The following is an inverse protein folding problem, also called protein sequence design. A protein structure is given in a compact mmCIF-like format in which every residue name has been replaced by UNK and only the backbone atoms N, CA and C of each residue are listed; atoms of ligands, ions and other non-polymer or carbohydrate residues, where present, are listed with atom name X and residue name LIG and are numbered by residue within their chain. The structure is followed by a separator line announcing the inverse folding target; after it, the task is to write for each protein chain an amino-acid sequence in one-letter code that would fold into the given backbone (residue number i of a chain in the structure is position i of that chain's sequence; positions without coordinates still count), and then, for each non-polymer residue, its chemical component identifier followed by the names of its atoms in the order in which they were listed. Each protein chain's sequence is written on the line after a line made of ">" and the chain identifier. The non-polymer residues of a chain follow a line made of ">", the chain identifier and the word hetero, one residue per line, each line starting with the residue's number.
data_IF_591648964758
#
_entry.id   IF_591648964758
#
_cell.length_a   1.000
_cell.length_b   1.000
_cell.length_c   1.000
_cell.angle_alpha   90.00
_cell.angle_beta   90.00
_cell.angle_gamma   90.00
#
_symmetry.space_group_name_H-M   'P 1'
#
loop_
_entity.id
_entity.type
_entity.pdbx_description
1 polymer ?
#
# COMPACT_ATOMS: atom_id res chain seq x y z
N UNK A 1 -15.72 11.85 -20.70
CA UNK A 1 -15.59 10.27 -21.34
C UNK A 1 -16.67 10.00 -22.53
N UNK A 2 -17.95 10.97 -22.41
CA UNK A 2 -18.51 10.36 -23.56
C UNK A 2 -17.68 11.30 -25.02
N UNK A 3 -17.52 12.18 -24.93
CA UNK A 3 -17.01 12.56 -26.03
C UNK A 3 -15.64 12.09 -26.86
N UNK A 4 -14.74 11.51 -25.99
CA UNK A 4 -14.23 10.81 -26.21
C UNK A 4 -14.24 9.42 -27.18
N UNK A 5 -15.48 8.79 -26.51
CA UNK A 5 -16.04 7.63 -27.04
C UNK A 5 -16.35 7.40 -28.63
N UNK A 6 -16.89 8.97 -28.94
CA UNK A 6 -17.48 9.18 -30.53
C UNK A 6 -16.66 9.63 -30.74
N UNK A 7 -15.51 10.68 -30.76
CA UNK A 7 -14.10 10.59 -31.26
C UNK A 7 -13.93 9.44 -31.75
N UNK A 8 -13.45 8.01 -30.67
CA UNK A 8 -13.00 6.80 -31.18
C UNK A 8 -13.87 6.33 -32.24
N UNK A 9 -15.17 7.01 -32.09
CA UNK A 9 -15.79 6.27 -33.04
C UNK A 9 -16.13 6.32 -34.39
N UNK A 10 -15.12 7.74 -34.46
CA UNK A 10 -15.38 8.37 -35.81
C UNK A 10 -14.05 7.39 -36.73
N UNK A 11 -12.88 6.37 -36.31
CA UNK A 11 -11.80 6.17 -36.74
C UNK A 11 -12.56 5.07 -37.16
N UNK A 12 -13.35 4.06 -36.68
CA UNK A 12 -14.11 2.97 -36.17
C UNK A 12 -14.68 2.72 -37.73
N UNK A 13 -15.97 3.77 -37.59
CA UNK A 13 -17.17 4.25 -38.41
C UNK A 13 -16.28 4.45 -39.71
N UNK A 14 -15.50 5.08 -39.92
CA UNK A 14 -15.40 5.94 -41.15
C UNK A 14 -13.36 5.93 -41.68
N UNK A 15 -13.48 4.37 -41.69
CA UNK A 15 -11.95 4.32 -41.82
C UNK A 15 -11.00 4.72 -43.32
N UNK A 16 -12.17 5.44 -44.20
CA UNK A 16 -11.58 5.58 -45.79
C UNK A 16 -11.22 7.23 -45.41
N UNK A 17 -11.97 7.73 -44.48
CA UNK A 17 -11.82 9.65 -44.48
C UNK A 17 -10.65 9.92 -43.26
N UNK A 18 -9.83 10.49 -44.09
CA UNK A 18 -8.47 10.62 -43.78
C UNK A 18 -8.63 11.58 -42.97
N UNK A 19 -9.34 12.85 -43.64
CA UNK A 19 -9.52 14.37 -43.32
C UNK A 19 -10.22 14.25 -42.08
N UNK A 20 -11.21 13.75 -41.89
CA UNK A 20 -11.85 13.80 -40.71
C UNK A 20 -11.75 12.92 -39.57
N UNK A 21 -11.00 11.84 -39.58
CA UNK A 21 -10.19 10.74 -38.69
C UNK A 21 -8.75 11.61 -37.97
N UNK A 22 -8.43 12.79 -38.66
CA UNK A 22 -7.43 13.85 -38.24
C UNK A 22 -7.80 14.72 -37.39
N UNK A 23 -9.37 15.26 -38.10
CA UNK A 23 -9.93 16.19 -37.05
C UNK A 23 -10.41 15.70 -35.61
N UNK A 24 -11.02 14.42 -35.65
CA UNK A 24 -11.27 13.76 -34.53
C UNK A 24 -10.42 13.69 -33.87
N UNK A 25 -9.26 12.78 -34.33
CA UNK A 25 -7.66 13.03 -33.36
C UNK A 25 -6.93 14.57 -32.66
N UNK A 26 -7.14 15.41 -33.77
CA UNK A 26 -6.94 16.12 -33.15
C UNK A 26 -7.79 16.99 -31.92
N UNK A 27 -8.79 16.63 -31.81
CA UNK A 27 -10.04 16.92 -30.89
C UNK A 27 -9.99 16.28 -29.64
N UNK A 28 -9.96 14.92 -29.88
CA UNK A 28 -9.28 14.12 -29.03
C UNK A 28 -7.53 14.21 -27.84
N UNK A 29 -6.83 14.43 -28.61
CA UNK A 29 -5.81 15.27 -27.87
C UNK A 29 -5.44 16.65 -27.67
N UNK A 30 -7.01 17.19 -27.86
CA UNK A 30 -7.07 18.69 -26.94
C UNK A 30 -7.67 18.21 -25.85
N UNK A 31 -8.71 17.28 -26.00
CA UNK A 31 -9.39 17.06 -24.81
C UNK A 31 -8.66 15.93 -23.90
N UNK A 32 -7.74 15.43 -23.64
CA UNK A 32 -6.70 14.58 -23.11
C UNK A 32 -6.29 16.02 -22.34
N UNK A 33 -5.20 17.26 -23.23
CA UNK A 33 -4.57 18.23 -22.82
C UNK A 33 -5.25 19.01 -21.95
N UNK A 34 -6.66 18.96 -21.86
CA UNK A 34 -7.04 19.99 -20.80
C UNK A 34 -7.73 19.20 -19.71
N UNK A 35 -8.12 17.55 -20.29
CA UNK A 35 -8.47 17.09 -18.84
C UNK A 35 -6.77 16.76 -17.93
N UNK A 36 -4.97 16.74 -18.96
CA UNK A 36 -4.46 16.43 -17.75
C UNK A 36 -4.11 18.01 -17.31
N UNK A 37 -4.20 19.14 -17.96
CA UNK A 37 -3.89 20.27 -17.21
C UNK A 37 -5.47 20.30 -15.43
N UNK A 38 -6.04 19.78 -15.99
CA UNK A 38 -7.23 19.91 -14.86
C UNK A 38 -6.83 18.75 -13.95
N UNK A 39 -6.21 18.03 -14.15
CA UNK A 39 -5.59 16.44 -13.12
C UNK A 39 -4.16 17.53 -12.14
N UNK A 40 -3.71 17.82 -13.18
CA UNK A 40 -2.19 18.79 -12.64
C UNK A 40 -2.46 20.01 -11.73
N UNK A 41 -3.99 20.88 -12.34
CA UNK A 41 -3.82 21.47 -10.95
C UNK A 41 -4.52 20.41 -9.75
N UNK A 42 -5.93 19.49 -10.11
CA UNK A 42 -6.06 18.98 -8.50
C UNK A 42 -4.80 18.06 -7.75
N UNK A 43 -3.77 18.05 -8.61
CA UNK A 43 -2.75 17.06 -7.85
C UNK A 43 -1.48 18.29 -7.12
N UNK A 44 -1.70 19.47 -7.75
CA UNK A 44 -0.66 20.66 -7.09
C UNK A 44 -1.72 20.75 -5.80
N UNK A 45 -2.94 21.06 -5.97
CA UNK A 45 -3.96 21.36 -5.15
C UNK A 45 -3.85 19.94 -3.70
N UNK A 46 -3.64 19.03 -3.65
CA UNK A 46 -3.92 17.96 -2.82
C UNK A 46 -2.84 17.39 -2.21
N UNK A 47 -2.02 17.40 -3.22
CA UNK A 47 -0.35 16.86 -2.39
C UNK A 47 0.19 17.57 -1.47
N UNK A 48 0.07 19.01 -1.10
CA UNK A 48 0.93 19.64 -0.19
C UNK A 48 0.27 19.46 1.43
N UNK A 49 -1.38 19.44 1.27
CA UNK A 49 -1.62 19.31 2.90
C UNK A 49 -1.72 17.96 2.96
N UNK A 50 -1.87 16.32 1.96
CA UNK A 50 -1.25 15.19 2.26
C UNK A 50 -0.16 15.26 2.99
N UNK A 51 1.41 15.59 2.28
CA UNK A 51 2.53 15.50 3.23
C UNK A 51 2.63 16.17 4.11
N UNK A 52 1.98 17.07 4.34
CA UNK A 52 1.64 17.69 5.71
C UNK A 52 1.12 17.03 6.66
N UNK A 53 0.11 16.56 6.72
CA UNK A 53 -0.55 15.30 7.46
C UNK A 53 0.47 13.99 7.85
N UNK A 54 0.93 14.08 6.38
CA UNK A 54 2.39 12.39 6.99
C UNK A 54 3.22 13.54 7.64
N UNK A 55 4.10 14.09 7.45
CA UNK A 55 5.05 14.95 8.48
C UNK A 55 4.32 15.09 9.81
N UNK A 56 3.55 15.44 10.37
CA UNK A 56 3.25 15.20 11.48
C UNK A 56 3.09 13.60 11.75
N UNK A 57 2.14 12.93 10.90
CA UNK A 57 2.19 11.33 11.67
C UNK A 57 3.97 10.75 11.57
N UNK A 58 4.62 10.95 11.15
CA UNK A 58 5.91 10.65 10.84
C UNK A 58 6.92 11.10 12.21
N UNK A 59 6.39 11.87 13.12
CA UNK A 59 6.63 12.31 14.32
C UNK A 59 6.43 10.91 15.53
N UNK A 60 5.08 9.74 15.50
CA UNK A 60 5.13 9.02 15.99
C UNK A 60 6.24 8.10 15.55
N UNK A 61 6.87 7.93 14.30
CA UNK A 61 8.01 7.26 13.56
C UNK A 61 9.56 6.76 13.79
N UNK A 62 10.35 6.10 13.88
CA UNK A 62 11.53 6.48 13.61
C UNK A 62 11.82 5.52 12.58
N UNK A 63 12.87 6.13 11.53
CA UNK A 63 13.51 5.88 10.11
C UNK A 63 14.39 5.08 10.71
N UNK A 64 14.40 3.89 9.76
CA UNK A 64 15.43 2.93 10.05
C UNK A 64 15.70 2.23 8.63
N UNK A 65 17.28 2.63 8.07
CA UNK A 65 17.42 1.69 7.07
C UNK A 65 18.71 0.73 7.25
N UNK A 66 19.63 -0.30 6.26
CA UNK A 66 20.51 -0.88 6.51
C UNK A 66 21.10 -0.61 5.44
N UNK A 67 22.04 0.19 4.60
CA UNK A 67 22.21 0.97 3.84
C UNK A 67 23.38 -0.10 2.97
N UNK A 68 23.61 -0.57 3.93
CA UNK A 68 25.14 -2.13 3.42
C UNK A 68 23.63 -3.43 2.57
N UNK A 69 22.40 -3.71 2.80
CA UNK A 69 21.61 -4.36 2.63
C UNK A 69 20.35 -4.59 1.97
N UNK A 70 19.72 -3.35 2.18
CA UNK A 70 18.54 -2.46 1.87
C UNK A 70 18.63 -1.34 1.14
N UNK A 71 17.93 -1.74 -0.05
CA UNK A 71 17.80 -0.80 -1.13
C UNK A 71 16.34 0.57 -0.42
N UNK A 72 15.60 0.29 0.54
CA UNK A 72 14.73 1.01 1.18
C UNK A 72 14.03 1.15 2.32
N UNK A 73 14.75 2.45 3.27
CA UNK A 73 14.18 2.42 4.49
C UNK A 73 12.59 2.37 4.54
N UNK A 74 12.06 2.46 6.17
CA UNK A 74 11.38 2.32 6.74
C UNK A 74 10.82 2.71 7.92
N UNK A 75 9.70 3.31 7.69
CA UNK A 75 8.78 3.60 9.07
C UNK A 75 8.67 3.13 9.92
N UNK A 76 8.86 3.06 11.49
CA UNK A 76 8.43 1.65 12.52
C UNK A 76 7.87 2.73 13.20
N UNK A 77 6.58 2.74 13.78
CA UNK A 77 6.07 3.15 14.98
C UNK A 77 6.88 2.88 15.81
N UNK A 78 7.36 3.88 17.02
CA UNK A 78 8.37 3.56 18.16
C UNK A 78 7.46 3.13 19.32
N UNK A 79 6.58 2.58 19.45
CA UNK A 79 6.21 1.50 20.17
C UNK A 79 6.00 0.05 19.73
N UNK A 80 6.74 -0.32 18.53
CA UNK A 80 6.65 -1.56 18.17
C UNK A 80 8.30 -1.83 18.13
N UNK A 81 8.51 -3.01 18.62
CA UNK A 81 9.87 -3.05 18.91
C UNK A 81 10.27 -4.27 17.65
N UNK A 82 11.68 -3.39 17.03
CA UNK A 82 11.80 -4.04 15.84
C UNK A 82 13.58 -5.25 15.95
N UNK A 83 12.91 -6.55 15.72
CA UNK A 83 14.04 -7.26 15.58
C UNK A 83 15.01 -8.08 16.13
N UNK A 84 15.06 -7.58 17.44
CA UNK A 84 15.55 -8.06 18.39
C UNK A 84 15.33 -9.15 19.12
N UNK A 85 14.14 -9.23 18.78
CA UNK A 85 13.04 -10.14 20.08
C UNK A 85 12.74 -11.39 19.52
N UNK A 86 13.63 -12.26 18.95
CA UNK A 86 12.90 -13.28 17.93
C UNK A 86 12.50 -14.31 18.64
N UNK A 87 12.47 -14.44 19.80
CA UNK A 87 11.88 -15.77 20.90
C UNK A 87 10.27 -15.32 21.52
N UNK A 88 9.38 -14.87 20.66
CA UNK A 88 8.36 -14.46 20.45
C UNK A 88 6.90 -14.48 19.28
N UNK A 89 6.11 -15.13 19.16
CA UNK A 89 4.98 -14.28 18.33
C UNK A 89 5.00 -13.19 18.40
N UNK A 90 4.80 -12.46 17.51
CA UNK A 90 4.45 -11.10 17.58
C UNK A 90 4.04 -10.63 15.55
N UNK A 91 3.00 -9.08 15.72
CA UNK A 91 3.04 -8.54 14.51
C UNK A 91 3.89 -8.02 14.33
N UNK A 92 4.73 -7.40 13.03
CA UNK A 92 5.72 -5.90 12.95
C UNK A 92 4.48 -5.27 11.99
N UNK A 93 4.35 -4.08 11.53
CA UNK A 93 4.10 -3.42 10.21
C UNK A 93 4.78 -2.03 10.69
N UNK A 94 5.03 -1.64 9.22
CA UNK A 94 6.17 -0.54 8.56
C UNK A 94 5.36 -0.19 7.15
N UNK A 95 5.86 0.92 6.91
CA UNK A 95 5.99 1.68 5.70
C UNK A 95 6.98 1.85 5.29
N UNK A 96 7.62 1.12 4.07
CA UNK A 96 8.71 1.93 3.27
C UNK A 96 8.82 3.18 3.21
N UNK A 97 10.04 3.58 2.45
CA UNK A 97 10.49 5.22 2.17
C UNK A 97 9.21 5.08 0.52
N UNK A 98 9.69 3.97 0.04
CA UNK A 98 8.81 4.06 -1.41
C UNK A 98 7.22 3.73 -1.35
N UNK A 99 6.95 3.92 -0.02
CA UNK A 99 5.39 4.19 0.09
C UNK A 99 4.69 2.51 -0.32
N UNK A 100 5.27 1.35 -0.07
CA UNK A 100 4.64 0.44 0.73
C UNK A 100 4.39 0.11 2.09
N UNK A 101 3.17 -0.50 2.14
CA UNK A 101 2.55 -0.90 4.09
C UNK A 101 3.00 -2.41 3.69
N UNK A 102 4.01 -2.64 4.68
CA UNK A 102 4.40 -4.30 5.27
C UNK A 102 3.68 -4.60 6.48
N UNK A 103 3.06 -5.51 6.37
CA UNK A 103 2.94 -6.64 7.78
C UNK A 103 3.05 -7.91 7.69
N UNK A 104 4.15 -7.70 8.83
CA UNK A 104 5.14 -9.19 9.16
C UNK A 104 4.37 -9.85 10.48
N UNK A 105 3.97 -10.92 10.80
CA UNK A 105 3.47 -12.07 11.43
C UNK A 105 4.81 -13.14 11.20
N UNK A 106 5.53 -12.37 12.96
CA UNK A 106 6.45 -13.54 13.53
C UNK A 106 5.92 -14.96 14.36
N UNK A 107 6.44 -15.95 14.01
CA UNK A 107 6.11 -16.86 14.58
C UNK A 107 7.83 -17.68 15.03
N UNK A 108 7.94 -17.76 16.29
CA UNK A 108 8.91 -18.80 16.96
C UNK A 108 8.74 -19.97 17.67
N UNK A 109 9.14 -21.11 17.38
CA UNK A 109 8.44 -22.21 17.96
C UNK A 109 9.46 -23.35 17.92
N UNK A 110 9.24 -24.67 18.94
CA UNK A 110 10.14 -25.66 18.79
C UNK A 110 9.58 -26.67 17.63
N UNK A 111 8.59 -26.42 16.74
CA UNK A 111 8.19 -27.19 15.59
C UNK A 111 8.12 -26.20 14.53
N UNK A 112 8.16 -26.71 13.42
CA UNK A 112 8.09 -26.12 11.90
C UNK A 112 6.48 -26.00 11.85
N UNK A 113 5.95 -24.82 11.80
CA UNK A 113 4.32 -24.66 11.39
C UNK A 113 4.23 -24.64 10.23
N UNK A 114 4.77 -24.20 9.35
CA UNK A 114 4.21 -24.03 7.52
C UNK A 114 3.51 -23.05 7.58
N UNK A 115 3.66 -21.68 8.17
CA UNK A 115 2.60 -20.79 8.30
C UNK A 115 1.74 -20.29 6.83
N UNK A 116 0.18 -20.54 6.90
CA UNK A 116 -0.60 -20.59 5.53
C UNK A 116 -1.35 -19.32 5.78
N UNK A 117 -1.47 -18.94 6.95
CA UNK A 117 -2.33 -17.64 6.97
C UNK A 117 -2.08 -16.75 8.49
N UNK A 118 -2.61 -15.79 8.81
CA UNK A 118 -2.99 -15.32 10.26
C UNK A 118 -4.04 -14.89 10.22
N UNK A 119 -5.01 -15.71 11.80
CA UNK A 119 -6.42 -15.50 11.73
C UNK A 119 -6.31 -14.06 12.79
N UNK A 120 -7.11 -12.63 12.43
CA UNK A 120 -7.68 -12.30 13.67
C UNK A 120 -8.93 -12.33 14.13
N UNK A 121 -9.26 -12.56 15.36
CA UNK A 121 -10.63 -12.80 15.86
C UNK A 121 -11.01 -11.68 16.97
N UNK A 122 -11.83 -10.97 16.69
CA UNK A 122 -12.48 -10.17 17.68
C UNK A 122 -14.13 -9.84 18.26
N UNK A 123 -14.69 -10.13 19.00
CA UNK A 123 -16.26 -9.85 19.12
C UNK A 123 -17.40 -11.06 18.07
N UNK A 124 -16.10 -11.76 18.45
CA UNK A 124 -17.44 -12.84 17.27
C UNK A 124 -16.59 -12.75 15.89
N UNK A 125 -15.94 -11.75 15.03
CA UNK A 125 -16.00 -11.63 14.27
C UNK A 125 -14.87 -12.30 14.06
N UNK A 126 -14.52 -13.09 12.33
CA UNK A 126 -12.64 -13.62 12.20
C UNK A 126 -12.86 -13.16 10.88
N UNK A 127 -11.41 -12.77 10.87
CA UNK A 127 -10.67 -12.53 9.14
C UNK A 127 -9.60 -12.84 9.02
N UNK A 128 -9.04 -13.93 7.61
CA UNK A 128 -7.95 -14.74 7.51
C UNK A 128 -7.28 -13.63 6.59
N UNK A 129 -5.79 -13.60 6.67
CA UNK A 129 -4.64 -13.10 5.74
C UNK A 129 -4.24 -14.10 5.63
N UNK A 130 -3.25 -14.02 4.27
CA UNK A 130 -2.22 -14.66 3.91
C UNK A 130 -0.87 -13.88 3.48
N UNK A 131 -0.29 -14.14 3.27
CA UNK A 131 0.93 -14.02 2.79
C UNK A 131 2.04 -14.65 2.28
N UNK A 132 3.68 -14.25 2.15
CA UNK A 132 4.83 -14.82 1.69
C UNK A 132 5.25 -15.58 3.08
N UNK A 133 5.11 -16.52 2.72
CA UNK A 133 6.16 -17.25 4.48
C UNK A 133 7.43 -18.13 4.03
N UNK A 134 8.25 -16.99 4.82
CA UNK A 134 9.72 -17.82 4.66
C UNK A 134 9.87 -18.13 6.42
N UNK A 135 10.71 -19.45 6.23
CA UNK A 135 10.87 -19.95 7.67
C UNK A 135 12.98 -20.51 7.45
N UNK A 136 13.36 -20.83 8.81
CA UNK A 136 14.33 -20.66 8.90
C UNK A 136 14.96 -21.49 10.73
N UNK A 137 15.30 -22.33 10.73
CA UNK A 137 15.98 -22.83 11.80
C UNK A 137 17.16 -22.38 12.31
N UNK A 138 17.23 -21.43 14.09
CA UNK A 138 17.92 -21.24 14.52
C UNK A 138 17.51 -21.68 16.32
N UNK A 139 18.45 -22.33 17.31
CA UNK A 139 17.92 -22.32 18.27
C UNK A 139 16.26 -22.36 18.86
N UNK A 140 15.45 -23.23 17.15
CA UNK A 140 14.05 -23.37 17.18
C UNK A 140 13.45 -22.86 15.88
N UNK A 141 12.46 -23.26 15.59
CA UNK A 141 12.16 -22.61 14.19
C UNK A 141 11.46 -21.78 14.19
N UNK A 142 12.12 -20.33 13.42
CA UNK A 142 11.29 -19.46 13.12
C UNK A 142 10.34 -18.93 11.82
N UNK A 143 9.42 -18.37 11.37
CA UNK A 143 8.87 -18.07 10.40
C UNK A 143 8.06 -16.59 10.34
N UNK A 144 8.36 -16.20 9.19
CA UNK A 144 7.87 -14.82 9.28
C UNK A 144 7.09 -15.10 7.80
N UNK A 145 6.01 -14.35 7.87
CA UNK A 145 4.55 -14.22 7.21
C UNK A 145 4.75 -12.72 6.47
N UNK A 146 4.98 -12.51 5.00
CA UNK A 146 5.13 -11.15 5.46
C UNK A 146 3.73 -10.46 4.64
N UNK A 147 2.94 -9.84 4.16
CA UNK A 147 2.16 -9.35 3.94
C UNK A 147 2.19 -7.82 3.12
N UNK A 148 2.16 -7.26 2.18
CA UNK A 148 2.46 -6.60 1.39
C UNK A 148 1.09 -5.57 1.03
N UNK A 149 1.25 -4.12 0.97
CA UNK A 149 0.05 -3.10 0.41
C UNK A 149 -1.58 -3.73 0.89
N UNK A 150 -2.02 -3.76 -0.36
CA UNK A 150 -3.62 -3.84 0.15
C UNK A 150 -4.04 -4.97 1.31
N UNK A 151 -3.25 -6.06 1.13
CA UNK A 151 -3.36 -7.00 2.10
C UNK A 151 -2.78 -6.86 3.74
N UNK A 152 -1.40 -6.11 3.56
CA UNK A 152 -0.75 -5.32 4.66
C UNK A 152 -2.32 -4.95 5.47
N UNK A 153 -2.77 -3.11 4.46
CA UNK A 153 -3.73 -2.60 4.90
C UNK A 153 -5.11 -3.23 5.39
N UNK A 154 -5.67 -4.22 4.63
CA UNK A 154 -6.51 -4.85 5.13
C UNK A 154 -6.54 -5.35 6.60
N UNK A 155 -5.24 -6.30 6.48
CA UNK A 155 -4.88 -6.61 8.61
C UNK A 155 -4.88 -5.48 9.21
N UNK A 156 -4.40 -4.50 9.09
CA UNK A 156 -4.53 -2.81 9.68
C UNK A 156 -5.80 -2.46 9.88
N UNK A 157 -6.77 -2.68 8.79
CA UNK A 157 -8.15 -2.15 9.07
C UNK A 157 -8.74 -2.92 9.64
N UNK A 158 -8.81 -4.50 9.71
CA UNK A 158 -9.10 -5.00 11.12
C UNK A 158 -9.19 -4.28 12.38
N UNK A 159 -7.43 -4.24 12.66
CA UNK A 159 -7.04 -3.90 13.84
C UNK A 159 -7.96 -2.76 13.83
N UNK A 160 -7.51 -1.65 13.25
CA UNK A 160 -8.84 -0.30 13.60
C UNK A 160 -9.92 -0.34 13.78
N UNK A 161 -10.64 -1.11 12.95
CA UNK A 161 -12.23 -1.02 13.46
C UNK A 161 -11.97 -1.82 14.42
N UNK A 162 -11.48 -2.67 15.42
CA UNK A 162 -11.45 -3.38 16.71
C UNK A 162 -10.92 -2.85 18.12
N UNK A 163 -10.60 -1.72 17.90
CA UNK A 163 -9.56 -1.30 18.89
C UNK A 163 -10.34 -1.30 20.23
N UNK A 164 -11.39 -1.11 20.52
CA UNK A 164 -12.21 -1.07 21.76
C UNK A 164 -12.21 -2.74 22.61
N UNK A 165 -11.93 -3.86 21.58
CA UNK A 165 -12.22 -4.85 22.15
C UNK A 165 -10.84 -5.77 22.29
N UNK A 166 -10.71 -6.77 22.44
CA UNK A 166 -9.62 -7.91 22.82
C UNK A 166 -9.19 -8.55 21.16
N UNK A 167 -8.40 -8.09 21.11
CA UNK A 167 -7.85 -8.84 19.37
C UNK A 167 -6.91 -10.39 19.72
N UNK A 168 -7.34 -11.14 18.90
CA UNK A 168 -6.50 -12.85 19.21
C UNK A 168 -6.01 -12.74 18.04
N UNK A 169 -4.72 -13.10 17.46
CA UNK A 169 -3.98 -13.57 16.66
C UNK A 169 -3.41 -14.91 16.75
N UNK A 170 -4.09 -15.45 15.78
CA UNK A 170 -3.97 -17.41 15.54
C UNK A 170 -2.97 -17.29 14.12
N UNK A 171 -1.88 -17.79 14.54
CA UNK A 171 -1.34 -18.47 13.14
C UNK A 171 -1.74 -19.37 12.73
N UNK A 172 -1.92 -19.79 11.69
CA UNK A 172 -2.55 -21.12 10.95
C UNK A 172 -1.71 -21.42 9.99
N UNK A 173 -0.99 -22.79 10.55
CA UNK A 173 -0.16 -23.80 9.25
C UNK A 173 -0.70 -25.10 8.45
N UNK A 174 0.30 -25.45 7.56
CA UNK A 174 -0.17 -26.58 6.57
C UNK A 174 -0.73 -27.50 7.29
N UNK A 175 -0.65 -28.02 8.52
CA UNK A 175 -1.96 -28.82 9.53
C UNK A 175 -2.63 -28.09 10.07
N UNK A 176 -3.38 -28.88 10.44
CA UNK A 176 -4.91 -28.10 10.91
C UNK A 176 -4.58 -27.66 12.93
N UNK A 177 -3.23 -28.68 13.14
CA UNK A 177 -2.91 -28.58 14.38
C UNK A 177 -1.87 -27.99 15.04
N UNK A 178 -1.18 -27.45 13.86
CA UNK A 178 -0.02 -26.52 13.89
C UNK A 178 -0.64 -25.42 13.96
N UNK A 179 -0.84 -24.70 15.07
CA UNK A 179 -1.26 -23.40 15.23
C UNK A 179 -0.51 -22.71 16.48
N UNK A 180 -0.36 -21.09 16.49
CA UNK A 180 -0.01 -20.75 17.44
C UNK A 180 -1.17 -19.44 18.05
N UNK A 181 -1.28 -19.42 19.25
CA UNK A 181 -2.19 -17.82 19.70
C UNK A 181 -1.36 -16.76 20.37
N UNK A 182 -1.66 -15.46 19.89
CA UNK A 182 -1.14 -14.62 21.29
C UNK A 182 -2.61 -13.47 21.37
N UNK A 183 -2.63 -12.23 21.85
CA UNK A 183 -3.49 -11.36 21.78
C UNK A 183 -2.30 -9.72 22.06
N UNK A 184 -2.84 -9.05 20.72
CA UNK A 184 -2.26 -7.64 21.18
C UNK A 184 -2.63 -7.05 22.30
N UNK A 185 -1.70 -6.04 22.56
CA UNK A 185 -2.11 -5.23 23.88
C UNK A 185 -2.21 -4.03 23.26
N UNK A 186 -2.50 -3.14 24.50
CA UNK A 186 -3.08 -1.51 23.65
C UNK A 186 -1.83 -1.03 22.90
N UNK A 187 -0.48 -1.18 22.98
CA UNK A 187 0.56 -0.53 22.91
C UNK A 187 0.74 -0.99 21.29
N UNK A 188 0.48 -2.51 20.66
CA UNK A 188 0.65 -3.26 19.93
C UNK A 188 -0.96 -2.44 18.70
N UNK A 189 -1.76 -2.53 19.61
CA UNK A 189 -3.25 -1.92 18.71
C UNK A 189 -3.04 -0.63 18.36
N UNK A 190 -2.25 0.28 19.27
CA UNK A 190 -2.17 1.74 18.66
C UNK A 190 -1.09 1.90 17.93
N UNK A 191 0.15 1.19 17.79
CA UNK A 191 1.21 1.55 16.54
C UNK A 191 0.55 0.72 15.21
N UNK A 192 -0.15 -0.36 15.67
CA UNK A 192 -0.55 -0.77 13.94
C UNK A 192 -1.60 -0.27 13.15
N UNK A 193 -2.57 0.74 14.00
CA UNK A 193 -3.56 1.85 13.56
C UNK A 193 -2.69 3.15 13.21
N UNK A 194 -1.67 3.50 14.27
CA UNK A 194 -0.75 4.76 13.54
C UNK A 194 -0.54 3.77 11.91
N UNK A 195 -0.22 2.70 12.00
CA UNK A 195 0.83 2.58 10.50
C UNK A 195 -0.37 2.14 9.67
N UNK A 196 -1.19 2.28 9.74
CA UNK A 196 -2.25 1.95 9.15
C UNK A 196 -3.07 3.46 8.19
N UNK A 197 -3.13 4.36 9.54
CA UNK A 197 -3.16 5.98 9.00
C UNK A 197 -1.68 6.45 7.95
N UNK A 198 -0.66 6.22 7.94
CA UNK A 198 0.54 6.18 7.71
C UNK A 198 0.25 5.52 5.87
N UNK A 199 0.15 4.19 5.93
CA UNK A 199 -0.05 3.62 5.00
C UNK A 199 -1.04 3.83 3.83
N UNK A 200 -1.89 4.38 4.44
CA UNK A 200 -3.11 5.22 3.86
C UNK A 200 -3.03 6.10 2.97
N UNK A 201 -2.55 7.04 3.52
CA UNK A 201 -1.68 8.70 3.26
C UNK A 201 -0.59 8.41 2.39
N UNK A 202 0.06 7.30 2.45
CA UNK A 202 1.35 7.14 1.66
C UNK A 202 0.84 6.66 0.27
N UNK A 203 -0.15 5.67 0.41
CA UNK A 203 -1.10 5.25 -0.83
C UNK A 203 -1.62 6.01 -1.63
N UNK A 204 -2.66 7.19 -0.54
CA UNK A 204 -3.09 8.87 -1.75
C UNK A 204 -1.89 9.19 -2.20
N UNK A 205 -0.63 9.75 -1.55
CA UNK A 205 0.25 10.42 -2.19
C UNK A 205 0.63 9.76 -3.48
N UNK A 206 1.14 8.45 -3.18
CA UNK A 206 1.80 7.80 -4.10
C UNK A 206 0.47 7.81 -5.23
N UNK A 207 -0.59 7.68 -5.11
CA UNK A 207 -1.60 7.97 -6.43
C UNK A 207 -1.98 9.15 -7.10
N UNK A 208 -1.73 10.33 -6.00
CA UNK A 208 -2.04 11.65 -6.83
C UNK A 208 -0.46 11.89 -7.22
N UNK A 209 0.63 11.49 -6.98
CA UNK A 209 1.82 11.70 -8.03
C UNK A 209 1.93 10.80 -9.23
N UNK A 210 1.36 9.37 -9.08
CA UNK A 210 1.16 8.95 -10.42
C UNK A 210 0.57 9.49 -11.33
N UNK A 211 -0.66 10.34 -10.94
CA UNK A 211 -1.82 10.87 -11.74
C UNK A 211 -0.99 12.18 -12.47
N UNK A 212 -0.12 13.15 -11.31
CA UNK A 212 0.45 14.07 -11.57
C UNK A 212 1.45 13.92 -12.98
N UNK A 213 2.37 12.72 -12.85
CA UNK A 213 3.28 12.26 -13.57
C UNK A 213 2.71 11.99 -14.92
N UNK A 214 1.73 11.36 -14.75
CA UNK A 214 0.97 11.18 -16.05
C UNK A 214 0.26 12.38 -17.03
N UNK A 215 -0.25 13.11 -16.12
CA UNK A 215 -0.92 14.07 -16.84
C UNK A 215 0.39 15.14 -17.22
N UNK A 216 1.25 15.33 -16.77
CA UNK A 216 2.91 16.34 -17.58
C UNK A 216 3.42 15.79 -18.44
N UNK A 217 3.29 14.12 -18.24
CA UNK A 217 3.45 13.61 -19.77
C UNK A 217 2.53 13.48 -21.10
N UNK A 218 1.48 13.99 -20.64
CA UNK A 218 0.52 13.90 -21.75
C UNK A 218 0.27 15.60 -21.98
N UNK A 219 0.87 16.66 -21.14
CA UNK A 219 1.11 18.24 -21.91
C UNK A 219 1.68 18.34 -22.58
N UNK A 220 2.82 17.59 -22.30
CA UNK A 220 4.45 17.58 -22.72
C UNK A 220 4.44 16.87 -23.97
N UNK A 221 3.60 16.04 -24.24
CA UNK A 221 3.52 15.40 -25.60
C UNK A 221 2.66 16.23 -26.41
N UNK A 222 1.57 16.70 -25.62
CA UNK A 222 0.69 18.01 -26.91
C UNK A 222 1.03 19.19 -27.67
N UNK A 223 1.88 19.99 -26.24
CA UNK A 223 2.60 21.38 -26.73
C UNK A 223 3.95 20.71 -27.38
N UNK A 224 4.64 19.43 -27.66
CA UNK A 224 5.93 19.37 -27.79
C UNK A 224 4.89 19.23 -29.58
N UNK A 225 3.56 18.27 -29.89
CA UNK A 225 3.16 17.72 -30.46
C UNK A 225 2.82 19.29 -31.57
N UNK A 226 1.88 20.02 -30.98
CA UNK A 226 1.27 21.27 -31.32
C UNK A 226 2.15 22.73 -31.76
N UNK A 227 3.36 22.90 -31.62
CA UNK A 227 4.22 23.89 -31.30
C UNK A 227 3.89 25.02 -30.13
N UNK A 228 3.40 24.36 -28.98
CA UNK A 228 2.88 25.54 -27.86
C UNK A 228 3.69 25.17 -27.37
N UNK A 229 4.78 26.75 -26.79
CA UNK A 229 5.71 27.42 -25.78
C UNK A 229 5.13 27.74 -24.71
#
# INVERSE_FOLDING_TARGET
>A
RQARFVLDSVHITYPREVAQRRVAKALEDSIVYLESQSTKAYADTILPPLLEKVDVLLKQFRYEKNDKYEDHGRYVHRLLETGSNTSRNFIQAYVRDDRQTIVKSYYYGTQQVNQQAVVLAADGIESQFTGKNHSFEANGWHEVMTMEDERALELLNFVSANMSVRIKVKGQGQKAQHTWVYYLNDKEKNALVATYELGWLMKDIRRVEQMQKAANANIQRYETKYGIQ
#
